data_IF_954687270989
#
_entry.id   IF_954687270989
#
_cell.length_a   1.000
_cell.length_b   1.000
_cell.length_c   1.000
_cell.angle_alpha   90.00
_cell.angle_beta   90.00
_cell.angle_gamma   90.00
#
_symmetry.space_group_name_H-M   'P 1'
#
loop_
_entity.id
_entity.type
_entity.pdbx_description
1 polymer ?
#
# COMPACT_ATOMS: atom_id res chain seq x y z
N UNK A 1 -10.27 -8.78 -9.56
CA UNK A 1 -11.37 -8.34 -9.24
C UNK A 1 -12.43 -8.86 -10.32
N UNK A 2 -11.95 -8.36 -11.25
CA UNK A 2 -12.69 -8.29 -12.68
C UNK A 2 -13.50 -10.01 -13.06
N UNK A 3 -12.43 -10.92 -12.89
CA UNK A 3 -12.47 -12.23 -12.91
C UNK A 3 -13.60 -12.96 -12.37
N UNK A 4 -13.46 -12.51 -10.63
CA UNK A 4 -14.47 -13.02 -9.85
C UNK A 4 -15.82 -12.04 -10.24
N UNK A 5 -16.27 -11.19 -10.76
CA UNK A 5 -17.63 -10.51 -11.13
C UNK A 5 -17.78 -11.49 -12.67
N UNK A 6 -16.91 -11.52 -13.26
CA UNK A 6 -17.14 -12.12 -14.82
C UNK A 6 -17.80 -13.94 -14.43
N UNK A 7 -17.34 -14.38 -13.35
CA UNK A 7 -17.95 -15.84 -12.80
C UNK A 7 -19.31 -15.69 -12.27
N UNK A 8 -19.67 -14.31 -12.00
CA UNK A 8 -21.03 -14.46 -11.33
C UNK A 8 -20.80 -14.39 -9.88
N UNK A 9 -19.72 -14.06 -8.91
CA UNK A 9 -19.28 -13.37 -7.61
C UNK A 9 -19.51 -11.79 -7.58
N UNK A 10 -20.54 -11.51 -6.67
CA UNK A 10 -20.41 -10.03 -6.17
C UNK A 10 -19.55 -9.67 -5.39
N UNK A 11 -19.25 -8.55 -5.47
CA UNK A 11 -18.11 -7.63 -4.41
C UNK A 11 -19.01 -6.53 -4.08
N UNK A 12 -18.90 -6.11 -2.75
CA UNK A 12 -18.11 -7.32 -1.37
C UNK A 12 -19.05 -7.91 -1.12
N UNK A 13 -20.25 -8.16 -1.72
CA UNK A 13 -21.84 -9.39 -1.07
C UNK A 13 -21.43 -11.07 -0.91
N UNK A 14 -20.49 -10.88 -2.11
CA UNK A 14 -20.00 -12.85 -1.59
C UNK A 14 -18.41 -13.03 -1.40
N UNK A 15 -17.80 -12.10 -1.60
CA UNK A 15 -16.11 -11.73 -1.79
C UNK A 15 -15.82 -10.90 -1.65
N UNK A 16 -15.00 -10.29 -0.39
CA UNK A 16 -14.38 -9.14 0.01
C UNK A 16 -12.94 -8.94 -0.72
N UNK A 17 -13.01 -7.77 -1.18
CA UNK A 17 -11.74 -7.66 -1.77
C UNK A 17 -10.55 -6.32 -1.05
N UNK A 18 -9.38 -6.53 -0.80
CA UNK A 18 -8.00 -5.60 -0.42
C UNK A 18 -7.12 -5.78 -1.06
N UNK A 19 -6.70 -4.46 -1.48
CA UNK A 19 -5.96 -4.28 -1.97
C UNK A 19 -4.78 -4.11 -1.45
N UNK A 20 -3.62 -3.61 -2.16
CA UNK A 20 -2.16 -3.08 -1.44
C UNK A 20 -1.91 -1.73 -2.01
N UNK A 21 -0.89 -0.64 -1.17
CA UNK A 21 -0.47 0.08 -2.19
C UNK A 21 -1.19 1.51 -2.39
N UNK A 22 -2.46 1.46 -2.41
CA UNK A 22 -3.66 2.50 -2.80
C UNK A 22 -3.12 3.26 -3.88
N UNK A 23 -2.89 2.12 -5.20
CA UNK A 23 -2.88 2.57 -6.36
C UNK A 23 -3.97 3.28 -6.86
N UNK A 24 -3.84 4.65 -7.83
CA UNK A 24 -5.01 5.42 -7.70
C UNK A 24 -6.16 4.53 -8.73
N UNK A 25 -5.16 3.37 -9.86
CA UNK A 25 -6.24 2.44 -10.63
C UNK A 25 -7.28 2.11 -9.68
N UNK A 26 -7.08 1.98 -8.24
CA UNK A 26 -8.32 1.70 -7.26
C UNK A 26 -9.70 2.26 -7.67
N UNK A 27 -9.26 2.93 -7.89
CA UNK A 27 -10.43 4.18 -7.26
C UNK A 27 -11.28 4.50 -8.75
N UNK A 28 -10.78 3.80 -9.71
CA UNK A 28 -11.15 4.05 -11.61
C UNK A 28 -12.22 2.33 -11.72
N UNK A 29 -11.97 1.45 -10.40
CA UNK A 29 -12.83 0.26 -10.61
C UNK A 29 -13.96 0.07 -10.06
N UNK A 30 -14.83 -0.77 -10.44
CA UNK A 30 -16.20 -0.86 -9.93
C UNK A 30 -16.48 -2.35 -9.29
N UNK A 31 -16.52 -2.69 -8.02
CA UNK A 31 -16.57 -1.43 -6.79
C UNK A 31 -15.35 -0.83 -6.38
N UNK A 32 -15.15 0.47 -6.06
CA UNK A 32 -13.86 0.95 -5.42
C UNK A 32 -12.95 0.36 -4.32
N UNK A 33 -11.77 0.09 -4.81
CA UNK A 33 -11.01 -1.15 -4.28
C UNK A 33 -10.66 -0.40 -2.66
N UNK A 34 -10.86 -1.09 -1.81
CA UNK A 34 -10.35 -1.29 -0.61
C UNK A 34 -8.92 -1.11 -0.29
N UNK A 35 -8.22 -0.60 0.28
CA UNK A 35 -6.63 -1.05 0.35
C UNK A 35 -5.88 -0.50 1.39
N UNK A 36 -4.50 -1.16 1.44
CA UNK A 36 -3.78 -0.48 2.41
C UNK A 36 -2.82 0.64 1.71
N UNK A 37 -3.15 1.95 2.85
CA UNK A 37 -1.96 2.68 2.07
C UNK A 37 -0.54 3.01 2.75
N UNK A 38 0.46 2.84 1.70
CA UNK A 38 1.79 2.59 2.06
C UNK A 38 2.28 3.93 1.90
N UNK A 39 2.72 5.00 3.37
CA UNK A 39 3.23 5.74 3.42
C UNK A 39 4.74 6.34 2.42
N UNK A 40 4.45 5.87 1.35
CA UNK A 40 5.71 6.06 0.55
C UNK A 40 6.69 7.01 0.35
N UNK A 41 6.38 8.63 0.55
CA UNK A 41 6.68 9.18 0.50
C UNK A 41 7.68 9.82 1.73
N UNK A 42 6.90 9.29 3.23
CA UNK A 42 7.43 9.21 4.41
C UNK A 42 8.85 8.16 4.35
N UNK A 43 8.47 6.92 3.50
CA UNK A 43 9.49 6.04 3.50
C UNK A 43 11.19 6.61 2.91
N UNK A 44 10.43 6.94 1.55
CA UNK A 44 11.28 7.90 0.91
C UNK A 44 11.80 8.71 1.73
N UNK A 45 11.38 9.78 2.22
CA UNK A 45 12.69 10.58 2.70
C UNK A 45 13.30 9.88 4.56
N UNK A 46 12.89 9.28 4.90
CA UNK A 46 13.89 8.09 5.83
C UNK A 46 14.92 7.47 4.89
N UNK A 47 14.37 6.65 4.19
CA UNK A 47 15.41 6.52 3.19
C UNK A 47 16.75 7.26 2.81
N UNK A 48 16.26 8.50 2.65
CA UNK A 48 17.25 9.23 1.48
C UNK A 48 18.16 10.06 2.66
N UNK A 49 17.16 10.50 4.20
CA UNK A 49 18.16 10.82 5.48
C UNK A 49 19.25 9.18 5.97
N UNK A 50 18.79 8.64 5.94
CA UNK A 50 19.56 7.15 6.14
C UNK A 50 21.09 7.16 5.34
N UNK A 51 20.57 7.32 4.23
CA UNK A 51 21.99 7.06 2.95
C UNK A 51 22.65 8.26 3.00
N UNK A 52 22.13 9.35 3.31
CA UNK A 52 23.18 10.47 3.85
C UNK A 52 24.06 10.54 5.18
N UNK A 53 23.31 9.98 6.25
CA UNK A 53 24.22 9.63 7.48
C UNK A 53 25.17 8.50 7.01
N UNK A 54 24.48 7.33 6.16
CA UNK A 54 25.84 6.29 6.02
C UNK A 54 26.87 7.15 5.16
N UNK A 55 26.46 8.21 4.55
CA UNK A 55 27.77 8.70 3.24
C UNK A 55 28.86 9.40 4.51
N UNK A 56 28.32 10.16 5.32
CA UNK A 56 29.24 11.03 6.29
C UNK A 56 29.78 10.51 6.84
N UNK A 57 28.83 9.18 7.54
CA UNK A 57 29.98 8.70 8.96
C UNK A 57 30.96 7.52 8.18
N UNK A 58 31.98 7.50 9.16
CA UNK A 58 32.93 6.09 8.60
C UNK A 58 33.09 5.00 8.85
N UNK A 59 31.56 5.19 10.42
CA UNK A 59 31.37 3.82 10.74
C UNK A 59 29.82 4.02 11.01
N UNK A 60 28.73 3.23 10.47
CA UNK A 60 27.37 2.77 10.95
C UNK A 60 27.23 1.76 11.16
N UNK A 61 25.67 1.11 11.75
CA UNK A 61 25.51 0.25 11.79
C UNK A 61 24.40 -0.39 10.79
N UNK A 62 23.74 -1.51 10.41
CA UNK A 62 22.75 -1.80 9.65
C UNK A 62 21.63 -1.96 10.46
N UNK A 63 20.39 -1.19 10.03
CA UNK A 63 19.16 -0.63 10.71
C UNK A 63 18.24 -1.35 9.86
N UNK A 64 17.03 -1.81 10.30
CA UNK A 64 16.13 -1.68 10.13
C UNK A 64 14.84 -0.99 10.54
N UNK A 65 13.81 -0.36 9.64
CA UNK A 65 12.90 0.89 9.87
C UNK A 65 12.03 0.26 9.62
N UNK A 66 10.61 -0.70 10.34
CA UNK A 66 9.25 -0.62 10.42
C UNK A 66 8.59 0.83 10.09
N UNK A 67 7.34 1.01 9.25
CA UNK A 67 6.79 2.39 8.57
C UNK A 67 5.44 1.29 8.23
N UNK A 68 4.33 2.09 9.42
CA UNK A 68 3.46 1.18 9.48
C UNK A 68 2.07 1.67 8.38
N UNK A 69 1.38 1.11 7.93
CA UNK A 69 0.27 1.27 6.86
C UNK A 69 -1.46 1.57 7.49
N UNK A 70 -1.96 2.67 6.80
CA UNK A 70 -3.06 2.39 7.17
C UNK A 70 -4.30 1.86 6.19
N UNK A 71 -5.18 2.00 6.81
CA UNK A 71 -6.30 1.14 5.69
C UNK A 71 -7.32 2.27 5.26
N UNK A 72 -7.39 2.00 3.74
CA UNK A 72 -8.50 3.24 3.52
C UNK A 72 -9.68 2.02 2.91
N UNK A 73 -10.31 2.44 3.64
CA UNK A 73 -12.01 1.75 3.27
C UNK A 73 -12.69 2.33 2.24
N UNK A 74 -13.04 1.50 1.11
CA UNK A 74 -13.45 1.96 0.14
C UNK A 74 -14.87 0.89 -0.05
N UNK A 75 -15.62 0.12 -1.20
CA UNK A 75 -16.62 -0.34 -1.64
C UNK A 75 -16.08 -1.88 -1.47
N UNK A 76 -15.46 -2.31 -1.95
CA UNK A 76 -14.94 -3.24 -2.11
C UNK A 76 -14.81 -4.47 -0.69
N UNK A 77 -14.50 -3.41 0.44
CA UNK A 77 -14.63 -4.65 1.65
C UNK A 77 -15.01 -3.27 2.46
#
# INVERSE_FOLDING_TARGET
>A
MKALMERGYRVPDDVRIIGFDNHVGGTYVQPRLTTLNVPSRYMGSLAAGRIIEVIDESEHHPISIGVGVSLIKRESA
#
